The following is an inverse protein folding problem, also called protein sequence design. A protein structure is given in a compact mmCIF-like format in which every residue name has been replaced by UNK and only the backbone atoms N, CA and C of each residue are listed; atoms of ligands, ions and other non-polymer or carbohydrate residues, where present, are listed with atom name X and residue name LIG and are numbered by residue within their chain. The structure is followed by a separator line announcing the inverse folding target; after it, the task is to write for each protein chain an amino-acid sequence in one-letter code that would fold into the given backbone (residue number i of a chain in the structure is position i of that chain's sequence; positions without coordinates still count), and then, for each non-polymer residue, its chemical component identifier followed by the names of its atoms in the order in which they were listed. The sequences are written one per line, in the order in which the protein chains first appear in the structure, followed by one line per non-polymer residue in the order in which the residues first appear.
data_IF_649911510166
#
_entry.id   IF_649911510166
#
_cell.length_a   1.000
_cell.length_b   1.000
_cell.length_c   1.000
_cell.angle_alpha   90.00
_cell.angle_beta   90.00
_cell.angle_gamma   90.00
#
_symmetry.space_group_name_H-M   'P 1'
#
loop_
_entity.id
_entity.type
_entity.pdbx_description
1 polymer ?
#
# COMPACT_ATOMS: atom_id res chain seq x y z
N UNK A 1 -8.37 -17.65 0.22
CA UNK A 1 -8.78 -16.00 0.92
C UNK A 1 -8.74 -15.45 1.96
N UNK A 2 -8.64 -15.71 2.65
CA UNK A 2 -9.66 -14.65 3.85
C UNK A 2 -11.07 -14.43 3.96
N UNK A 3 -12.15 -14.37 4.50
CA UNK A 3 -12.98 -13.60 4.39
C UNK A 3 -14.13 -13.33 5.32
N UNK A 4 -13.09 -12.56 6.26
CA UNK A 4 -13.37 -11.69 7.22
C UNK A 4 -14.23 -11.22 7.90
N UNK A 5 -15.36 -10.92 7.84
CA UNK A 5 -16.39 -9.55 7.63
C UNK A 5 -15.84 -9.04 9.26
N UNK A 6 -15.38 -7.51 8.70
CA UNK A 6 -15.38 -7.10 10.12
C UNK A 6 -16.31 -5.77 10.06
N UNK A 7 -16.23 -5.15 11.27
CA UNK A 7 -17.31 -4.19 11.68
C UNK A 7 -16.60 -2.67 11.85
N UNK A 8 -16.62 -1.51 11.39
CA UNK A 8 -16.71 -0.27 11.93
C UNK A 8 -17.11 0.18 13.03
N UNK A 9 -15.99 0.36 14.06
CA UNK A 9 -15.79 1.00 15.26
C UNK A 9 -16.03 2.69 15.78
N UNK A 10 -16.20 2.99 15.90
CA UNK A 10 -16.57 4.54 16.40
C UNK A 10 -15.32 4.54 17.25
N UNK A 11 -14.62 5.32 17.33
CA UNK A 11 -13.47 5.89 18.55
C UNK A 11 -13.24 7.79 18.16
N UNK A 12 -13.92 8.09 18.91
CA UNK A 12 -14.46 9.99 19.24
C UNK A 12 -15.17 10.54 17.87
N UNK A 13 -14.11 10.94 17.17
CA UNK A 13 -14.37 11.56 15.69
C UNK A 13 -13.69 11.00 14.98
N UNK A 14 -13.27 9.65 15.00
CA UNK A 14 -12.75 8.72 13.99
C UNK A 14 -13.63 7.34 13.84
N UNK A 15 -13.58 6.72 12.72
CA UNK A 15 -14.04 5.53 12.44
C UNK A 15 -12.97 4.62 12.21
N UNK A 16 -12.90 3.37 12.89
CA UNK A 16 -11.51 2.33 12.90
C UNK A 16 -12.07 1.18 11.89
N UNK A 17 -11.47 0.59 11.08
CA UNK A 17 -11.60 -0.42 10.71
C UNK A 17 -10.56 -1.50 11.36
N UNK A 18 -10.76 -2.48 12.13
CA UNK A 18 -10.02 -4.07 12.57
C UNK A 18 -8.97 -4.42 11.38
N UNK A 19 -7.87 -4.76 11.75
CA UNK A 19 -7.44 -5.38 10.45
C UNK A 19 -7.68 -6.84 11.06
N UNK A 20 -8.24 -8.16 10.26
CA UNK A 20 -8.26 -9.34 10.56
C UNK A 20 -6.99 -10.01 11.25
N UNK A 21 -6.80 -10.89 12.31
CA UNK A 21 -5.91 -11.52 12.69
C UNK A 21 -4.51 -12.48 11.44
N UNK A 22 -5.44 -12.77 10.78
CA UNK A 22 -5.21 -13.60 9.55
C UNK A 22 -4.66 -13.01 8.28
N UNK A 23 -4.46 -11.37 8.28
CA UNK A 23 -3.81 -10.43 7.77
C UNK A 23 -2.77 -10.20 8.52
N UNK A 24 -1.25 -10.40 7.48
CA UNK A 24 -0.24 -9.26 8.48
C UNK A 24 0.17 -8.54 8.02
N UNK A 25 0.20 -7.35 8.70
CA UNK A 25 0.48 -5.99 7.91
C UNK A 25 2.06 -6.01 7.85
N UNK A 26 2.71 -5.82 6.62
CA UNK A 26 3.89 -5.24 6.17
C UNK A 26 4.41 -4.19 6.78
N UNK A 27 3.10 -3.16 6.38
CA UNK A 27 4.09 -1.73 6.66
C UNK A 27 3.17 -0.81 8.26
N UNK A 28 3.64 -0.11 8.48
CA UNK A 28 3.09 0.82 9.86
C UNK A 28 2.02 1.65 9.17
N UNK A 29 1.91 2.36 8.50
CA UNK A 29 1.39 3.55 7.66
C UNK A 29 0.76 3.02 5.99
N UNK A 30 -0.41 3.67 5.73
CA UNK A 30 -1.03 3.43 4.64
C UNK A 30 -1.61 4.77 3.73
N UNK A 31 -1.58 4.85 2.69
CA UNK A 31 -2.83 5.84 1.85
C UNK A 31 -3.75 5.44 1.88
N UNK A 32 -5.05 6.01 2.16
CA UNK A 32 -6.62 5.29 1.98
C UNK A 32 -7.15 5.96 0.56
N UNK A 33 -7.66 4.98 0.06
CA UNK A 33 -8.02 5.73 -1.31
C UNK A 33 -10.03 5.43 -0.57
N UNK A 34 -10.86 5.88 -1.96
CA UNK A 34 -12.01 5.50 -1.96
C UNK A 34 -12.52 5.02 -3.14
N UNK A 35 -12.84 4.28 -3.90
CA UNK A 35 -13.19 3.97 -5.51
C UNK A 35 -14.44 4.82 -5.28
N UNK A 36 -14.78 4.57 -7.03
CA UNK A 36 -16.04 4.75 -7.25
C UNK A 36 -17.53 3.90 -6.92
N UNK A 37 -17.03 2.54 -6.54
CA UNK A 37 -17.63 1.45 -6.43
C UNK A 37 -17.92 1.37 -4.43
N UNK A 38 -17.29 2.32 -3.83
CA UNK A 38 -17.60 1.89 -2.49
C UNK A 38 -16.20 1.43 -2.03
N UNK A 39 -15.28 0.97 -2.39
CA UNK A 39 -14.17 0.29 -2.15
C UNK A 39 -13.60 1.03 -1.07
N UNK A 40 -12.58 0.84 -0.18
CA UNK A 40 -11.57 1.52 0.64
C UNK A 40 -10.41 0.86 0.30
N UNK A 41 -9.35 0.84 -0.08
CA UNK A 41 -8.62 0.72 -0.08
C UNK A 41 -7.07 1.16 0.64
N UNK A 42 -6.29 0.19 1.09
CA UNK A 42 -4.89 0.58 1.99
C UNK A 42 -4.07 0.25 0.94
N UNK A 43 -3.04 1.16 0.49
CA UNK A 43 -1.86 0.73 -0.18
C UNK A 43 -1.07 1.37 1.09
N UNK A 44 0.47 0.40 1.55
CA UNK A 44 1.46 0.90 2.32
C UNK A 44 1.71 1.72 1.98
N UNK A 45 2.38 2.92 2.55
CA UNK A 45 3.25 3.91 2.23
C UNK A 45 4.82 3.10 2.12
N UNK A 46 5.08 3.01 0.69
CA UNK A 46 6.43 3.25 0.58
C UNK A 46 7.20 4.46 0.09
N UNK A 47 8.43 4.45 0.59
CA UNK A 47 9.48 5.82 0.17
C UNK A 47 9.47 5.17 -1.61
N UNK A 48 8.92 6.20 -2.24
CA UNK A 48 9.01 6.29 -3.70
C UNK A 48 10.70 6.29 -4.34
N UNK A 49 11.14 5.30 -4.50
CA UNK A 49 12.49 5.38 -5.09
C UNK A 49 12.82 5.99 -5.96
N UNK A 50 11.76 6.32 -7.34
CA UNK A 50 12.27 7.40 -7.90
C UNK A 50 12.27 9.37 -7.09
N UNK A 51 11.83 9.01 -6.00
CA UNK A 51 12.10 10.30 -5.55
C UNK A 51 12.85 10.51 -4.09
N UNK A 52 13.76 9.17 -4.21
CA UNK A 52 15.03 8.85 -3.24
C UNK A 52 15.87 9.26 -3.64
N UNK A 53 16.99 10.18 -3.62
CA UNK A 53 17.84 10.49 -4.01
C UNK A 53 19.20 9.73 -4.28
N UNK A 54 19.30 8.88 -2.62
CA UNK A 54 20.42 7.69 -2.94
C UNK A 54 20.01 6.78 -4.11
N UNK A 55 18.46 6.30 -3.93
CA UNK A 55 18.20 5.40 -4.78
C UNK A 55 18.31 5.84 -6.69
N UNK A 56 18.19 7.32 -6.49
CA UNK A 56 18.16 7.78 -8.03
C UNK A 56 20.00 7.12 -8.37
N UNK A 57 20.31 7.87 -7.56
CA UNK A 57 22.86 8.27 -7.56
C UNK A 57 23.07 7.02 -7.75
N UNK A 58 21.78 5.62 -7.11
CA UNK A 58 22.89 4.39 -6.70
C UNK A 58 22.04 3.72 -8.80
N UNK A 59 21.71 4.17 -9.18
CA UNK A 59 20.85 3.89 -10.23
C UNK A 59 20.75 4.21 -11.71
N UNK A 60 21.08 5.71 -11.39
CA UNK A 60 21.34 6.15 -12.69
C UNK A 60 21.84 6.18 -13.74
N UNK A 61 22.56 5.01 -14.08
CA UNK A 61 22.94 4.12 -15.65
C UNK A 61 22.53 2.77 -15.62
N UNK A 62 21.62 2.09 -14.65
CA UNK A 62 21.40 1.19 -14.62
C UNK A 62 20.38 0.91 -15.96
N UNK A 63 20.94 0.25 -16.80
CA UNK A 63 19.65 -0.26 -17.86
C UNK A 63 19.10 -1.57 -17.69
N UNK A 64 18.02 -1.26 -17.19
CA UNK A 64 16.73 -2.42 -17.43
C UNK A 64 16.63 -3.25 -19.30
N UNK A 65 16.60 -4.65 -18.40
CA UNK A 65 16.86 -4.85 -20.08
C UNK A 65 15.30 -5.39 -20.30
N UNK A 66 14.64 -4.77 -21.60
CA UNK A 66 13.25 -5.12 -21.83
C UNK A 66 12.36 -6.46 -21.99
N UNK A 67 11.87 -6.95 -21.45
CA UNK A 67 11.76 -8.47 -21.42
C UNK A 67 10.72 -8.42 -22.42
N UNK A 68 11.09 -8.17 -23.50
CA UNK A 68 10.69 -8.18 -24.73
C UNK A 68 11.30 -8.68 -25.93
N UNK A 69 12.21 -9.63 -26.30
CA UNK A 69 12.66 -10.24 -27.22
C UNK A 69 11.95 -11.39 -27.33
N UNK A 70 11.50 -11.46 -28.43
CA UNK A 70 10.78 -12.42 -29.16
C UNK A 70 11.50 -13.48 -29.74
#
# INVERSE_FOLDING_TARGET
MANDSVKIIKSGNSSILTVPKSITPLATSYRVYQGRDGMIVYAPEKDNPFKNADFIAEHENSIQKEAGEG
#
